data_IF_343364308992
#
_entry.id   IF_343364308992
#
_cell.length_a   1.000
_cell.length_b   1.000
_cell.length_c   1.000
_cell.angle_alpha   90.00
_cell.angle_beta   90.00
_cell.angle_gamma   90.00
#
_symmetry.space_group_name_H-M   'P 1'
#
loop_
_entity.id
_entity.type
_entity.pdbx_description
1 polymer ?
#
# COMPACT_ATOMS: atom_id res chain seq x y z
N UNK A 1 5.09 -4.73 -28.77
CA UNK A 1 5.80 -5.92 -28.18
C UNK A 1 6.76 -5.15 -27.19
N UNK A 2 6.86 -5.70 -25.77
CA UNK A 2 7.87 -5.42 -24.81
C UNK A 2 9.45 -5.64 -25.34
N UNK A 3 10.41 -4.41 -25.01
CA UNK A 3 11.40 -4.70 -25.62
C UNK A 3 12.02 -5.79 -24.52
N UNK A 4 13.07 -6.44 -24.98
CA UNK A 4 14.12 -7.52 -24.77
C UNK A 4 14.12 -7.17 -23.29
N UNK A 5 14.72 -5.52 -23.15
CA UNK A 5 15.35 -5.14 -21.70
C UNK A 5 14.47 -5.11 -20.95
N UNK A 6 13.30 -5.11 -21.19
CA UNK A 6 11.87 -5.01 -20.73
C UNK A 6 11.27 -6.32 -19.66
N UNK A 7 11.71 -7.48 -20.87
CA UNK A 7 11.93 -8.80 -20.54
C UNK A 7 12.88 -9.32 -19.52
N UNK A 8 13.66 -8.97 -19.61
CA UNK A 8 15.10 -9.28 -18.91
C UNK A 8 14.73 -9.13 -17.30
N UNK A 9 14.22 -7.51 -17.34
CA UNK A 9 14.09 -7.13 -15.73
C UNK A 9 13.13 -8.06 -15.29
N UNK A 10 11.70 -8.50 -16.09
CA UNK A 10 10.62 -9.15 -15.22
C UNK A 10 11.19 -10.47 -14.99
N UNK A 11 11.78 -11.15 -15.61
CA UNK A 11 12.41 -12.67 -15.56
C UNK A 11 13.29 -12.28 -13.80
N UNK A 12 14.38 -11.77 -14.13
CA UNK A 12 15.51 -11.18 -12.71
C UNK A 12 14.30 -10.90 -12.15
N UNK A 13 12.99 -9.95 -11.97
CA UNK A 13 12.17 -9.79 -10.85
C UNK A 13 11.99 -10.91 -10.57
N UNK A 14 10.75 -11.68 -11.05
CA UNK A 14 10.40 -12.62 -11.01
C UNK A 14 11.10 -14.17 -10.14
N UNK A 15 12.21 -14.06 -10.48
CA UNK A 15 13.69 -15.23 -9.80
C UNK A 15 13.63 -14.30 -8.65
N UNK A 16 13.77 -12.98 -8.35
CA UNK A 16 14.05 -12.70 -6.88
C UNK A 16 12.96 -13.01 -5.75
N UNK A 17 11.78 -12.76 -6.53
CA UNK A 17 10.69 -12.72 -5.92
C UNK A 17 10.45 -13.95 -5.22
N UNK A 18 10.64 -14.92 -6.38
CA UNK A 18 10.89 -16.40 -5.57
C UNK A 18 11.72 -16.74 -4.35
N UNK A 19 12.82 -16.03 -4.24
CA UNK A 19 13.70 -16.22 -3.24
C UNK A 19 13.42 -15.45 -2.01
N UNK A 20 12.60 -14.41 -2.17
CA UNK A 20 12.12 -13.41 -1.28
C UNK A 20 10.82 -14.31 -0.58
N UNK A 21 10.07 -15.58 -1.46
CA UNK A 21 9.26 -16.08 -0.73
C UNK A 21 9.44 -17.13 -0.20
N UNK A 22 10.93 -18.00 -0.53
CA UNK A 22 11.45 -18.79 0.49
C UNK A 22 12.24 -18.25 1.56
N UNK A 23 11.66 -17.13 2.08
CA UNK A 23 12.72 -15.85 3.16
C UNK A 23 11.71 -15.57 3.73
N UNK A 24 10.13 -15.16 3.49
CA UNK A 24 9.06 -14.68 4.22
C UNK A 24 7.71 -15.62 4.35
N UNK A 25 8.02 -16.44 4.07
CA UNK A 25 6.51 -17.52 4.14
C UNK A 25 7.09 -18.24 5.27
N UNK A 26 5.91 -18.28 6.68
CA UNK A 26 6.15 -18.81 7.50
C UNK A 26 5.28 -20.27 7.05
N UNK A 27 5.85 -21.53 6.83
CA UNK A 27 5.76 -22.67 6.53
C UNK A 27 4.44 -23.61 6.75
N UNK A 28 3.69 -22.80 7.84
CA UNK A 28 2.48 -23.57 8.74
C UNK A 28 1.45 -22.31 7.94
N UNK A 29 0.97 -21.13 7.09
CA UNK A 29 -0.06 -21.24 6.60
C UNK A 29 -0.74 -21.83 5.43
N UNK A 30 0.21 -22.73 4.53
CA UNK A 30 -0.79 -23.31 3.42
C UNK A 30 -0.60 -24.72 4.44
N UNK A 31 -0.27 -25.27 5.30
CA UNK A 31 -0.71 -26.43 5.90
C UNK A 31 -2.56 -26.05 5.94
N UNK A 32 -3.18 -24.79 6.82
CA UNK A 32 -4.35 -24.45 7.74
C UNK A 32 -5.08 -24.52 6.03
N UNK A 33 -4.33 -23.79 5.37
CA UNK A 33 -5.39 -23.25 3.69
C UNK A 33 -5.18 -24.47 3.07
N UNK A 34 -4.87 -25.58 3.34
CA UNK A 34 -4.84 -27.12 2.72
C UNK A 34 -6.17 -27.64 3.89
N UNK A 35 -5.70 -27.93 5.08
CA UNK A 35 -7.22 -28.34 5.94
C UNK A 35 -8.92 -27.87 5.74
N UNK A 36 -8.72 -26.44 5.67
CA UNK A 36 -10.01 -25.34 5.03
C UNK A 36 -10.14 -26.25 3.84
N UNK A 37 -9.24 -26.07 2.77
CA UNK A 37 -9.06 -26.57 1.53
C UNK A 37 -10.09 -27.92 1.37
N UNK A 38 -9.55 -28.68 2.18
CA UNK A 38 -9.80 -30.09 2.55
C UNK A 38 -11.64 -29.98 2.91
N UNK A 39 -11.72 -29.52 3.68
CA UNK A 39 -13.25 -29.03 4.83
C UNK A 39 -14.17 -28.68 3.49
N UNK A 40 -14.01 -27.82 2.64
CA UNK A 40 -14.41 -27.13 1.59
C UNK A 40 -15.15 -27.93 0.34
N UNK A 41 -14.06 -28.96 -0.02
CA UNK A 41 -14.13 -29.59 -0.76
C UNK A 41 -14.80 -30.80 -0.43
N UNK A 42 -14.80 -31.44 0.90
CA UNK A 42 -15.70 -32.74 1.53
C UNK A 42 -16.56 -32.54 1.79
N UNK A 43 -17.10 -31.37 2.29
CA UNK A 43 -18.32 -30.74 2.59
C UNK A 43 -19.64 -30.02 1.95
N UNK A 44 -18.59 -29.01 1.81
CA UNK A 44 -19.30 -27.72 0.52
C UNK A 44 -20.11 -28.03 -0.44
N UNK A 45 -18.60 -28.42 -1.46
CA UNK A 45 -19.02 -28.95 -3.18
C UNK A 45 -19.69 -30.11 -2.90
N UNK A 46 -19.99 -30.78 -2.32
CA UNK A 46 -20.54 -32.22 -2.78
C UNK A 46 -22.27 -31.53 -2.26
N UNK A 47 -22.47 -31.10 -1.33
CA UNK A 47 -23.90 -29.85 -1.03
C UNK A 47 -24.18 -29.42 -1.93
N UNK A 48 -23.49 -28.78 -2.66
CA UNK A 48 -24.24 -27.46 -3.73
C UNK A 48 -24.83 -28.78 -4.85
N UNK A 49 -23.10 -29.33 -5.07
CA UNK A 49 -23.65 -30.20 -6.60
C UNK A 49 -25.16 -31.02 -6.05
N UNK A 50 -25.28 -31.23 -5.02
CA UNK A 50 -25.93 -32.48 -4.77
C UNK A 50 -27.69 -31.51 -4.92
N UNK A 51 -27.88 -29.72 -5.18
CA UNK A 51 -28.94 -29.43 -5.07
C UNK A 51 -28.97 -28.08 -5.98
N UNK A 52 -28.27 -28.60 -7.18
CA UNK A 52 -28.19 -27.82 -8.49
C UNK A 52 -28.64 -26.26 -8.71
N UNK A 53 -27.83 -25.63 -7.88
CA UNK A 53 -27.82 -24.25 -7.62
C UNK A 53 -26.93 -23.42 -8.80
N UNK A 54 -27.65 -22.95 -10.04
CA UNK A 54 -26.87 -22.50 -10.62
C UNK A 54 -25.86 -20.53 -10.93
N UNK A 55 -26.35 -20.34 -9.88
CA UNK A 55 -25.91 -19.12 -9.35
C UNK A 55 -24.69 -19.27 -8.85
N UNK A 56 -24.12 -20.54 -8.59
CA UNK A 56 -22.51 -21.05 -7.69
C UNK A 56 -21.58 -20.31 -7.96
N UNK A 57 -21.15 -19.40 -8.94
CA UNK A 57 -19.94 -19.16 -9.44
C UNK A 57 -19.23 -18.07 -8.27
N UNK A 58 -20.17 -16.72 -8.67
CA UNK A 58 -20.08 -15.27 -8.23
C UNK A 58 -19.65 -15.39 -6.14
N UNK A 59 -20.88 -15.87 -5.85
CA UNK A 59 -20.84 -16.19 -4.48
C UNK A 59 -19.83 -17.01 -3.69
N UNK A 60 -19.89 -18.14 -4.06
CA UNK A 60 -19.10 -19.21 -3.56
C UNK A 60 -17.57 -18.96 -4.43
N UNK A 61 -17.53 -18.08 -5.17
CA UNK A 61 -15.92 -17.47 -5.73
C UNK A 61 -15.40 -16.22 -4.22
N UNK A 62 -16.36 -15.92 -4.02
CA UNK A 62 -15.89 -15.03 -2.82
C UNK A 62 -16.13 -15.37 -1.61
N UNK A 63 -16.85 -16.23 -1.38
CA UNK A 63 -16.77 -17.12 0.12
C UNK A 63 -15.14 -18.10 -0.29
N UNK A 64 -15.34 -18.94 -1.18
CA UNK A 64 -13.66 -19.24 -1.30
C UNK A 64 -12.31 -18.09 -1.19
N UNK A 65 -12.63 -17.41 -1.42
CA UNK A 65 -11.30 -16.30 -1.34
C UNK A 65 -11.09 -15.36 0.25
N UNK A 66 -12.58 -15.19 0.78
CA UNK A 66 -12.61 -15.28 2.02
C UNK A 66 -12.22 -16.12 3.23
N UNK A 67 -12.24 -17.49 3.30
CA UNK A 67 -12.17 -18.36 3.72
C UNK A 67 -10.30 -18.81 3.08
N UNK A 68 -9.79 -18.59 1.91
CA UNK A 68 -8.38 -18.65 1.53
C UNK A 68 -7.58 -17.60 2.50
N UNK A 69 -8.24 -16.16 2.07
CA UNK A 69 -7.61 -14.66 3.12
C UNK A 69 -7.94 -15.20 4.59
N UNK A 70 -9.02 -16.20 5.09
CA UNK A 70 -8.79 -16.35 6.41
C UNK A 70 -7.57 -17.35 7.12
N UNK A 71 -7.93 -17.96 6.06
CA UNK A 71 -6.95 -19.11 6.35
C UNK A 71 -5.33 -18.14 6.34
N UNK A 72 -5.05 -17.69 5.33
CA UNK A 72 -3.21 -17.21 5.25
C UNK A 72 -3.77 -16.13 6.53
N UNK A 73 -4.34 -15.56 7.20
CA UNK A 73 -4.13 -14.87 8.47
C UNK A 73 -3.95 -15.69 9.56
N UNK A 74 -4.82 -16.32 9.23
CA UNK A 74 -4.79 -17.49 11.28
C UNK A 74 -2.96 -17.89 10.77
N UNK A 75 -3.19 -18.65 10.03
CA UNK A 75 -1.24 -19.39 9.19
C UNK A 75 -0.07 -18.04 9.77
N UNK A 76 -0.74 -16.86 9.53
CA UNK A 76 1.03 -15.59 9.71
C UNK A 76 0.82 -15.50 11.54
N UNK A 77 -0.71 -15.68 11.91
CA UNK A 77 -0.87 -15.47 13.32
C UNK A 77 -0.29 -16.78 14.60
N UNK A 78 -0.43 -18.12 13.92
CA UNK A 78 0.62 -18.81 14.57
C UNK A 78 1.85 -19.20 14.15
N UNK A 79 2.42 -18.58 13.17
CA UNK A 79 3.91 -18.25 12.49
C UNK A 79 4.58 -17.03 13.73
N UNK A 80 3.58 -16.12 13.55
CA UNK A 80 3.90 -14.83 14.70
C UNK A 80 4.31 -15.81 15.81
N UNK A 81 3.52 -16.15 16.60
CA UNK A 81 3.52 -16.83 17.83
C UNK A 81 4.35 -17.91 17.87
N UNK A 82 4.92 -18.56 17.02
CA UNK A 82 5.76 -19.94 16.99
C UNK A 82 7.30 -18.83 16.57
N UNK A 83 7.76 -17.50 16.17
CA UNK A 83 8.56 -16.94 15.54
C UNK A 83 8.84 -15.68 16.62
N UNK A 84 8.25 -15.42 17.48
CA UNK A 84 8.06 -13.93 18.23
C UNK A 84 8.39 -12.88 17.47
N UNK A 85 7.87 -12.91 16.20
CA UNK A 85 7.87 -11.69 14.95
C UNK A 85 6.93 -11.00 15.77
N UNK A 86 7.23 -9.70 16.17
CA UNK A 86 6.87 -8.17 16.34
C UNK A 86 5.75 -7.73 15.37
N UNK A 87 4.58 -7.08 15.68
CA UNK A 87 3.61 -6.63 14.60
C UNK A 87 3.41 -5.14 14.98
N UNK A 88 4.14 -4.79 15.74
CA UNK A 88 4.25 -3.52 16.86
C UNK A 88 5.06 -2.60 15.55
N UNK A 89 3.87 -1.39 15.10
CA UNK A 89 4.66 -0.53 14.16
C UNK A 89 5.69 0.23 15.15
N UNK A 90 7.07 0.62 14.65
CA UNK A 90 7.51 1.12 15.47
C UNK A 90 8.01 2.35 15.87
N UNK A 91 7.95 3.24 17.12
CA UNK A 91 8.33 4.65 17.29
C UNK A 91 9.09 5.06 15.98
N UNK A 92 8.44 6.46 15.72
CA UNK A 92 9.77 6.94 14.53
C UNK A 92 11.06 7.54 14.99
N UNK A 93 11.96 6.98 14.74
CA UNK A 93 13.49 7.53 15.30
C UNK A 93 13.53 8.77 15.31
N UNK A 94 14.49 9.35 16.01
CA UNK A 94 14.99 10.96 15.79
C UNK A 94 15.48 11.07 14.50
N UNK A 95 15.37 11.76 13.76
CA UNK A 95 15.70 12.53 12.62
C UNK A 95 15.09 11.47 11.25
N UNK A 96 14.41 10.57 11.70
CA UNK A 96 13.32 9.82 10.55
C UNK A 96 11.83 11.15 10.52
N UNK A 97 11.13 10.93 9.03
CA UNK A 97 9.86 11.24 8.75
C UNK A 97 9.20 10.54 8.64
N UNK A 98 9.52 9.03 7.84
CA UNK A 98 8.70 7.92 7.54
C UNK A 98 9.18 6.62 8.14
N UNK A 99 8.00 6.19 9.26
CA UNK A 99 8.68 4.91 9.80
C UNK A 99 8.88 4.03 8.91
N UNK A 100 10.44 3.08 9.67
CA UNK A 100 11.49 2.30 9.02
C UNK A 100 12.08 2.88 7.75
N UNK A 101 11.58 4.38 7.39
CA UNK A 101 12.78 4.53 6.16
C UNK A 101 13.67 5.40 7.13
N UNK A 102 14.87 5.24 6.35
CA UNK A 102 16.00 6.32 6.62
C UNK A 102 15.85 7.17 6.03
N UNK A 103 16.28 8.99 5.94
CA UNK A 103 16.25 9.83 5.79
C UNK A 103 16.40 10.29 4.28
N UNK A 104 17.43 9.65 3.55
CA UNK A 104 17.74 8.93 1.84
C UNK A 104 16.62 8.35 1.82
N UNK A 105 16.55 7.16 2.25
CA UNK A 105 15.10 6.13 2.09
C UNK A 105 13.81 6.95 1.87
N UNK A 106 13.78 7.90 2.85
CA UNK A 106 12.42 8.66 2.48
C UNK A 106 12.06 9.75 1.35
N UNK A 107 13.37 10.55 1.43
CA UNK A 107 13.45 11.02 0.48
C UNK A 107 13.80 10.56 -1.12
N UNK A 108 13.86 9.77 -1.30
CA UNK A 108 13.95 8.63 -2.76
C UNK A 108 12.44 8.08 -2.40
N UNK A 109 11.74 7.63 -1.89
CA UNK A 109 10.20 7.15 -1.88
C UNK A 109 9.28 8.54 -1.96
N UNK A 110 9.69 9.81 -1.27
CA UNK A 110 8.95 10.74 -1.53
C UNK A 110 9.05 11.12 -3.47
N UNK A 111 10.17 11.45 -3.31
CA UNK A 111 10.94 11.28 -5.10
C UNK A 111 10.26 10.63 -6.09
N UNK A 112 9.99 9.61 -6.08
CA UNK A 112 8.96 8.67 -6.64
C UNK A 112 7.74 8.87 -6.73
N UNK A 113 7.04 9.04 -5.42
CA UNK A 113 5.69 9.46 -5.48
C UNK A 113 5.25 10.10 -5.99
N UNK A 114 5.64 11.72 -5.81
CA UNK A 114 5.60 13.26 -6.37
C UNK A 114 5.80 12.88 -8.22
N UNK A 115 7.34 12.68 -8.26
CA UNK A 115 7.06 12.15 -9.33
C UNK A 115 5.92 11.66 -10.65
N UNK A 116 5.58 10.18 -10.11
CA UNK A 116 4.42 9.45 -10.56
C UNK A 116 2.83 10.40 -10.51
N UNK A 117 3.20 10.83 -9.14
CA UNK A 117 1.46 11.62 -9.09
C UNK A 117 1.29 12.65 -9.71
N UNK A 118 2.35 13.65 -9.61
CA UNK A 118 2.32 15.23 -10.51
C UNK A 118 3.35 15.45 -11.28
N UNK A 119 4.03 15.18 -11.66
CA UNK A 119 5.81 15.55 -11.72
C UNK A 119 6.39 16.53 -10.77
N UNK A 120 5.74 16.23 -9.81
CA UNK A 120 6.14 17.55 -8.70
C UNK A 120 5.89 18.45 -8.20
N UNK A 121 4.43 18.94 -9.31
CA UNK A 121 3.39 19.61 -9.55
C UNK A 121 2.94 19.89 -7.88
N UNK A 122 3.02 21.48 -6.90
CA UNK A 122 2.06 21.72 -6.26
C UNK A 122 1.17 22.03 -6.24
N UNK A 123 0.33 22.57 -7.63
CA UNK A 123 -0.58 22.96 -7.87
C UNK A 123 -1.49 22.06 -8.86
N UNK A 124 -1.24 21.37 -9.23
CA UNK A 124 -1.92 20.33 -10.11
C UNK A 124 -3.48 20.09 -9.79
N UNK A 125 -4.42 20.16 -10.39
CA UNK A 125 -5.66 19.35 -9.87
C UNK A 125 -6.09 18.20 -11.03
N UNK A 126 -6.37 17.08 -10.70
CA UNK A 126 -6.60 16.35 -12.01
C UNK A 126 -8.35 16.28 -12.24
N UNK A 127 -8.42 15.56 -13.20
CA UNK A 127 -9.78 15.35 -14.06
C UNK A 127 -10.60 14.53 -12.85
N UNK A 128 -10.36 14.24 -11.63
CA UNK A 128 -11.55 13.47 -10.64
C UNK A 128 -10.73 14.79 -9.60
N UNK A 129 -10.10 15.78 -9.56
CA UNK A 129 -10.10 16.37 -8.12
C UNK A 129 -9.30 16.25 -7.29
N UNK A 130 -8.34 15.15 -7.75
CA UNK A 130 -6.88 14.68 -6.85
C UNK A 130 -6.20 16.39 -7.03
N UNK A 131 -5.94 16.49 -5.74
CA UNK A 131 -5.01 17.74 -5.42
C UNK A 131 -3.41 17.96 -4.82
N UNK A 132 -2.75 18.62 -5.71
CA UNK A 132 -1.77 19.22 -5.37
C UNK A 132 -0.44 17.89 -5.86
N UNK A 133 1.02 17.67 -5.11
CA UNK A 133 1.99 17.16 -5.72
C UNK A 133 1.86 15.79 -5.40
N UNK A 134 1.53 15.38 -4.28
CA UNK A 134 0.75 14.35 -3.74
C UNK A 134 -0.63 13.61 -4.38
N UNK A 135 -1.37 14.50 -5.28
CA UNK A 135 -2.72 14.16 -5.68
C UNK A 135 -3.72 13.58 -4.81
N UNK A 136 -3.46 14.10 -3.85
CA UNK A 136 -4.60 13.99 -2.63
C UNK A 136 -6.38 14.52 -3.18
N UNK A 137 -6.75 12.79 -2.24
CA UNK A 137 -8.47 12.81 -2.09
C UNK A 137 -8.81 13.52 -1.23
N UNK A 138 -10.35 13.49 -1.33
CA UNK A 138 -10.96 13.81 0.09
C UNK A 138 -10.81 13.03 1.30
N UNK A 139 -11.09 11.76 1.02
CA UNK A 139 -10.74 10.45 2.20
C UNK A 139 -9.28 10.51 2.59
N UNK A 140 -8.59 10.63 2.14
CA UNK A 140 -7.08 11.04 2.55
C UNK A 140 -6.98 12.31 3.30
N UNK A 141 -7.10 13.44 2.34
CA UNK A 141 -7.10 14.31 3.07
C UNK A 141 -8.14 14.73 5.11
N UNK A 142 -8.91 13.79 4.69
CA UNK A 142 -9.72 13.50 5.95
C UNK A 142 -9.26 12.62 6.89
N UNK A 143 -8.12 11.58 6.42
CA UNK A 143 -7.14 10.72 7.17
C UNK A 143 -6.16 11.22 7.76
N UNK A 144 -5.31 12.32 7.66
CA UNK A 144 -4.83 13.91 8.32
C UNK A 144 -5.23 14.81 8.79
N UNK A 145 -6.50 15.08 8.82
CA UNK A 145 -7.44 15.99 9.68
C UNK A 145 -7.30 17.26 9.16
N UNK A 146 -7.51 17.25 7.37
CA UNK A 146 -7.34 18.68 7.05
C UNK A 146 -8.87 18.67 6.29
N UNK A 147 -9.64 17.44 5.97
CA UNK A 147 -10.74 17.42 5.47
C UNK A 147 -11.77 17.24 7.24
N UNK A 148 -13.02 17.94 7.53
CA UNK A 148 -13.93 17.52 8.44
C UNK A 148 -14.13 16.14 8.53
N UNK A 149 -14.50 15.26 9.06
CA UNK A 149 -14.57 13.91 8.97
C UNK A 149 -16.51 13.87 8.82
N UNK A 150 -16.62 14.46 9.08
CA UNK A 150 -18.51 14.97 9.78
C UNK A 150 -19.05 15.39 8.13
N UNK A 151 -18.39 16.05 7.44
CA UNK A 151 -18.23 16.60 5.89
C UNK A 151 -18.59 15.66 4.90
N UNK A 152 -17.06 14.76 5.01
CA UNK A 152 -17.15 13.35 4.04
C UNK A 152 -17.92 12.49 4.35
N UNK A 153 -18.34 12.35 5.92
CA UNK A 153 -19.41 10.80 6.00
C UNK A 153 -20.85 11.72 5.34
N UNK A 154 -21.24 12.84 5.31
CA UNK A 154 -22.41 13.25 4.73
C UNK A 154 -22.59 13.53 3.20
N UNK A 155 -21.02 13.46 2.47
CA UNK A 155 -21.25 13.02 1.42
C UNK A 155 -21.18 12.44 0.56
N UNK A 156 -21.93 12.42 -0.82
CA UNK A 156 -21.79 10.89 -1.57
C UNK A 156 -20.67 10.20 -1.71
N UNK A 157 -21.48 8.75 -1.79
CA UNK A 157 -20.21 7.43 -2.05
C UNK A 157 -19.09 7.81 -2.98
N UNK A 158 -19.54 9.20 -4.06
CA UNK A 158 -18.83 9.65 -4.74
C UNK A 158 -17.38 10.15 -4.20
N UNK A 159 -17.73 10.84 -3.48
CA UNK A 159 -16.86 11.81 -2.70
C UNK A 159 -15.48 10.52 -1.80
N UNK A 160 -16.27 9.77 -1.30
CA UNK A 160 -15.53 9.06 -0.42
C UNK A 160 -14.90 8.15 -0.77
N UNK A 161 -15.20 8.00 -2.07
CA UNK A 161 -14.00 6.64 -2.75
C UNK A 161 -13.32 8.00 -4.03
N UNK A 162 -13.35 8.80 -3.86
CA UNK A 162 -12.33 9.81 -4.68
C UNK A 162 -12.94 9.84 -6.29
N UNK A 163 -13.97 9.65 -6.60
CA UNK A 163 -14.52 9.85 -7.97
C UNK A 163 -15.54 10.94 -8.30
N UNK A 164 -16.40 10.95 -8.45
CA UNK A 164 -17.96 12.03 -8.62
C UNK A 164 -18.04 12.70 -7.61
N UNK A 165 -17.73 14.37 -7.88
CA UNK A 165 -18.37 15.10 -6.81
C UNK A 165 -17.61 15.79 -5.88
N UNK A 166 -16.02 15.07 -6.08
CA UNK A 166 -14.41 15.46 -4.74
C UNK A 166 -14.42 16.73 -5.68
N UNK A 167 -14.37 17.20 -6.48
CA UNK A 167 -13.81 18.35 -6.88
C UNK A 167 -14.35 19.67 -6.38
N UNK A 168 -15.71 19.32 -6.63
CA UNK A 168 -16.51 20.30 -6.12
C UNK A 168 -16.77 20.34 -4.24
N UNK A 169 -16.94 18.82 -3.91
CA UNK A 169 -16.54 18.85 -2.45
C UNK A 169 -15.25 19.36 -1.73
N UNK A 170 -14.07 19.58 -2.56
CA UNK A 170 -12.75 19.87 -2.18
C UNK A 170 -12.50 21.44 -2.32
N UNK A 171 -13.53 21.97 -2.98
CA UNK A 171 -13.38 23.40 -3.64
C UNK A 171 -14.29 23.83 -2.65
N UNK A 172 -15.44 23.84 -1.53
CA UNK A 172 -16.05 23.92 -0.35
C UNK A 172 -14.98 24.06 0.74
N UNK A 173 -15.03 25.46 1.02
CA UNK A 173 -13.98 25.69 2.24
C UNK A 173 -14.37 25.16 3.07
N UNK A 174 -15.98 24.80 3.57
CA UNK A 174 -16.54 24.81 5.21
C UNK A 174 -16.17 23.46 5.16
N UNK A 175 -15.74 22.61 4.07
CA UNK A 175 -15.70 21.43 4.33
C UNK A 175 -14.24 21.17 5.25
N UNK A 176 -13.37 22.37 4.95
CA UNK A 176 -12.30 21.99 5.49
C UNK A 176 -11.62 22.44 7.06
N UNK A 177 -11.08 22.04 7.56
CA UNK A 177 -10.24 22.42 9.13
C UNK A 177 -9.41 23.42 8.82
N UNK A 178 -8.87 23.82 7.88
CA UNK A 178 -8.04 25.04 7.97
C UNK A 178 -8.49 26.18 7.19
N UNK A 179 -8.16 27.51 7.62
CA UNK A 179 -8.58 28.80 6.55
C UNK A 179 -8.31 28.83 5.50
N UNK A 180 -8.93 29.28 4.54
CA UNK A 180 -9.07 29.23 3.12
C UNK A 180 -8.70 27.99 2.01
N UNK A 181 -9.28 26.90 3.18
CA UNK A 181 -9.46 25.54 2.39
C UNK A 181 -7.94 25.03 1.65
N UNK A 182 -9.53 24.76 0.06
CA UNK A 182 -7.98 24.27 -0.55
C UNK A 182 -7.03 25.16 -1.89
N UNK A 183 -7.39 26.58 -1.44
CA UNK A 183 -6.19 27.70 -1.86
C UNK A 183 -4.89 27.50 -1.17
N UNK A 184 -5.33 27.62 0.71
CA UNK A 184 -4.18 27.70 1.38
C UNK A 184 -3.61 25.89 1.21
N UNK A 185 -3.87 24.85 1.15
CA UNK A 185 -3.86 23.85 0.68
C UNK A 185 -2.45 23.52 -0.33
N UNK A 186 -2.91 24.14 -1.29
CA UNK A 186 -2.11 24.38 -2.96
C UNK A 186 -1.17 25.26 -2.91
N UNK A 187 -1.05 26.16 -2.28
CA UNK A 187 -0.38 27.08 -2.09
C UNK A 187 0.98 26.68 -1.09
N UNK A 188 0.79 25.93 0.09
CA UNK A 188 1.77 25.42 0.62
C UNK A 188 1.94 24.22 0.48
N UNK A 189 3.41 24.13 0.38
CA UNK A 189 4.19 23.12 0.71
C UNK A 189 4.24 22.16 1.68
N UNK A 190 4.93 23.26 2.38
CA UNK A 190 4.73 22.57 3.76
C UNK A 190 3.75 21.94 4.41
N UNK A 191 2.54 22.31 4.58
CA UNK A 191 1.31 21.69 4.53
C UNK A 191 0.82 19.96 3.58
N UNK A 192 1.58 20.48 2.77
CA UNK A 192 1.14 18.81 1.23
C UNK A 192 2.07 17.40 1.98
N UNK A 193 3.86 18.63 2.41
CA UNK A 193 4.20 17.62 2.50
C UNK A 193 4.45 17.01 3.80
N UNK A 194 3.52 17.84 4.91
CA UNK A 194 3.00 17.03 5.77
C UNK A 194 2.13 16.22 5.99
N UNK A 195 1.06 16.56 5.21
CA UNK A 195 -0.02 15.43 4.62
C UNK A 195 0.50 14.35 4.61
N UNK A 196 1.14 14.45 3.01
CA UNK A 196 1.90 13.23 2.95
C UNK A 196 2.43 12.39 3.46
N UNK A 197 3.23 13.06 4.67
CA UNK A 197 3.98 12.30 5.58
C UNK A 197 3.13 11.71 6.77
N UNK A 198 1.94 12.28 7.59
CA UNK A 198 1.44 11.98 8.00
C UNK A 198 0.27 10.63 7.44
N UNK A 199 0.00 10.76 6.27
CA UNK A 199 -0.72 9.67 5.62
C UNK A 199 -0.13 8.33 5.25
N UNK A 200 1.47 8.32 4.96
CA UNK A 200 2.11 7.33 5.10
C UNK A 200 2.74 6.69 6.24
N UNK A 201 2.67 7.61 7.23
CA UNK A 201 2.87 6.93 8.74
C UNK A 201 1.19 6.42 9.34
N UNK A 202 0.86 7.05 8.89
CA UNK A 202 -0.44 6.59 9.07
C UNK A 202 -1.20 5.08 8.42
N UNK A 203 -0.60 4.78 7.12
CA UNK A 203 -1.14 3.65 6.52
C UNK A 203 -0.06 2.39 6.99
N UNK A 204 1.56 3.08 7.13
CA UNK A 204 2.63 2.14 7.78
C UNK A 204 2.02 1.65 9.00
N UNK A 205 1.64 2.63 9.68
CA UNK A 205 0.89 1.88 11.14
C UNK A 205 -0.16 0.70 11.07
N UNK A 206 -1.08 1.06 10.18
CA UNK A 206 -2.40 0.12 9.65
C UNK A 206 -1.74 -1.28 8.86
N UNK A 207 -0.63 -1.30 8.20
CA UNK A 207 -0.19 -2.06 7.77
C UNK A 207 0.41 -3.31 8.76
N UNK A 208 1.36 -2.98 9.54
CA UNK A 208 1.56 -3.70 11.10
C UNK A 208 0.88 -4.23 11.74
N UNK A 209 -1.08 -3.37 11.75
CA UNK A 209 -1.87 -3.95 12.68
C UNK A 209 -2.75 -4.85 11.49
N UNK A 210 -2.63 -4.81 10.02
CA UNK A 210 -3.53 -6.29 9.18
C UNK A 210 -2.24 -6.79 9.08
N UNK A 211 -0.80 -6.88 10.05
CA UNK A 211 -0.29 -8.37 10.18
C UNK A 211 0.30 -8.25 8.76
N UNK A 212 0.93 -7.35 8.06
CA UNK A 212 1.20 -6.91 6.51
C UNK A 212 2.90 -6.56 6.72
N UNK A 213 3.58 -5.84 7.72
CA UNK A 213 4.32 -5.35 8.20
C UNK A 213 4.46 -6.05 8.98
N UNK A 214 5.95 -6.38 9.65
CA UNK A 214 6.89 -6.54 10.76
C UNK A 214 8.00 -6.01 10.79
N UNK A 215 8.82 -5.96 12.24
CA UNK A 215 9.71 -5.25 12.46
C UNK A 215 11.09 -6.27 12.14
N UNK A 216 10.62 -7.58 11.08
CA UNK A 216 11.43 -7.86 9.52
C UNK A 216 11.38 -7.56 8.31
N UNK A 217 10.36 -6.67 8.48
CA UNK A 217 10.04 -5.82 6.82
C UNK A 217 11.00 -4.90 6.56
N UNK A 218 11.72 -5.60 5.55
CA UNK A 218 12.75 -4.72 4.47
C UNK A 218 11.86 -2.94 4.63
N UNK A 219 12.63 -1.82 4.73
CA UNK A 219 12.52 -1.02 4.37
C UNK A 219 11.89 -0.28 2.66
N UNK A 220 12.52 -0.92 1.84
CA UNK A 220 11.95 -1.27 0.60
C UNK A 220 10.62 -1.78 0.24
N UNK A 221 10.13 -2.66 1.05
CA UNK A 221 8.47 -3.31 1.54
C UNK A 221 7.86 -2.42 1.90
N UNK A 222 8.39 -1.70 3.00
CA UNK A 222 7.43 -0.67 3.91
C UNK A 222 7.23 0.54 3.07
N UNK A 223 8.14 0.87 2.15
CA UNK A 223 8.07 1.66 0.87
C UNK A 223 6.50 1.67 -0.22
N UNK A 224 7.07 0.78 -0.20
CA UNK A 224 6.09 -0.49 -1.49
C UNK A 224 4.37 -0.39 -0.94
N UNK A 225 4.54 -1.14 0.34
CA UNK A 225 3.04 -0.70 1.13
C UNK A 225 2.37 0.83 1.23
N UNK A 226 3.55 1.58 1.68
CA UNK A 226 2.82 2.79 1.64
C UNK A 226 2.32 4.09 0.69
N UNK A 227 2.64 3.11 -0.78
CA UNK A 227 3.01 3.67 -1.85
C UNK A 227 1.28 2.96 -2.59
N UNK A 228 1.02 1.93 -2.62
CA UNK A 228 0.34 1.27 -2.60
C UNK A 228 -0.95 1.19 -2.48
N UNK A 229 -1.05 1.97 -0.52
CA UNK A 229 -1.98 2.13 -0.05
C UNK A 229 -2.37 3.32 -0.52
N UNK A 230 -1.36 4.46 -0.77
CA UNK A 230 -1.58 5.64 -1.10
C UNK A 230 -2.30 5.29 -2.25
N UNK A 231 -2.28 4.86 -3.45
CA UNK A 231 -3.38 4.90 -4.58
C UNK A 231 -4.81 4.36 -4.13
N UNK A 232 -4.54 3.17 -3.20
CA UNK A 232 -5.81 2.43 -3.27
C UNK A 232 -6.33 1.89 -2.15
N UNK A 233 -6.03 3.05 -0.77
CA UNK A 233 -6.08 2.63 -0.19
C UNK A 233 -5.37 0.99 0.86
N UNK A 234 -5.22 0.77 2.26
CA UNK A 234 -4.94 -0.12 2.95
C UNK A 234 -5.56 -1.32 2.92
N UNK A 235 -6.48 -1.29 2.51
CA UNK A 235 -6.79 -2.59 2.13
C UNK A 235 -6.75 -3.01 0.41
N UNK A 236 -6.48 -2.82 -0.49
CA UNK A 236 -6.11 -3.39 -1.61
C UNK A 236 -4.90 -3.55 -1.55
N UNK A 237 -4.21 -2.43 -0.71
CA UNK A 237 -2.44 -3.23 -0.39
C UNK A 237 -2.50 -4.43 0.49
N UNK A 238 -3.73 -4.93 1.35
CA UNK A 238 -3.16 -6.25 1.85
C UNK A 238 -3.89 -6.99 0.64
N UNK A 239 -5.09 -7.11 0.20
CA UNK A 239 -4.82 -8.24 -0.71
C UNK A 239 -3.54 -8.38 -1.51
N UNK A 240 -2.99 -7.18 -2.20
CA UNK A 240 -1.66 -7.50 -2.91
C UNK A 240 -0.92 -7.97 -1.58
N UNK A 241 -0.36 -7.81 -1.01
CA UNK A 241 0.62 -8.33 0.15
C UNK A 241 0.44 -9.56 0.40
N UNK A 242 -0.55 -9.89 0.79
CA UNK A 242 -0.97 -11.19 1.37
C UNK A 242 -1.18 -12.08 0.39
N UNK A 243 -2.42 -11.90 -0.02
CA UNK A 243 -2.65 -12.87 -0.79
C UNK A 243 -2.64 -12.40 -2.67
N UNK A 244 -1.73 -11.32 -3.18
CA UNK A 244 -1.51 -11.54 -4.65
C UNK A 244 -2.41 -11.07 -5.23
N UNK A 245 -3.66 -10.70 -4.37
CA UNK A 245 -4.86 -10.67 -5.28
C UNK A 245 -4.65 -8.59 -5.63
N UNK A 246 -3.67 -8.52 -7.01
CA UNK A 246 -3.64 -7.59 -7.86
C UNK A 246 -5.09 -6.49 -8.17
N UNK A 247 -5.68 -4.85 -7.93
CA UNK A 247 -6.47 -4.25 -8.32
C UNK A 247 -5.79 -3.41 -8.94
N UNK A 248 -6.24 -2.42 -9.63
CA UNK A 248 -5.68 -1.16 -9.96
C UNK A 248 -6.89 -0.20 -10.14
N UNK A 249 -6.38 1.13 -10.00
CA UNK A 249 -7.19 2.78 -9.78
C UNK A 249 -8.08 2.49 -10.95
N UNK A 250 -8.79 3.81 -10.95
CA UNK A 250 -10.06 4.16 -12.23
C UNK A 250 -9.26 4.58 -13.43
N UNK A 251 -7.71 4.72 -13.86
CA UNK A 251 -7.07 4.82 -14.79
C UNK A 251 -6.48 3.50 -15.25
N UNK A 252 -6.48 2.77 -14.80
CA UNK A 252 -5.57 1.04 -14.89
C UNK A 252 -4.63 0.91 -14.24
N UNK A 253 -4.13 1.74 -13.73
CA UNK A 253 -2.88 1.84 -12.69
C UNK A 253 -2.76 0.14 -11.55
N UNK A 254 -1.71 -0.79 -11.73
CA UNK A 254 -2.22 -1.72 -10.57
C UNK A 254 -1.35 -1.48 -9.36
N UNK A 255 -1.98 -1.64 -8.25
CA UNK A 255 -1.49 -1.82 -7.08
C UNK A 255 0.46 -2.00 -6.53
N UNK A 256 0.33 -3.70 -7.69
CA UNK A 256 1.59 -4.44 -7.75
C UNK A 256 2.65 -3.27 -8.35
N UNK A 257 2.07 -2.23 -9.35
CA UNK A 257 3.18 -1.47 -9.91
C UNK A 257 3.52 -0.55 -9.25
N UNK A 258 2.60 -0.10 -8.35
CA UNK A 258 2.77 1.38 -7.17
C UNK A 258 4.07 1.12 -6.24
N UNK A 259 3.81 -0.09 -6.04
CA UNK A 259 4.27 -1.04 -4.70
C UNK A 259 5.84 -1.14 -5.09
N UNK A 260 5.93 -1.76 -6.59
CA UNK A 260 7.38 -2.21 -7.00
C UNK A 260 8.14 -0.77 -6.88
N UNK A 261 7.65 0.29 -7.83
CA UNK A 261 8.44 2.11 -7.95
C UNK A 261 9.13 2.44 -6.95
N UNK A 262 8.22 2.54 -6.03
CA UNK A 262 8.65 2.44 -4.73
C UNK A 262 9.74 1.70 -4.08
N UNK A 263 9.95 0.78 -3.80
CA UNK A 263 10.41 -0.48 -3.87
C UNK A 263 11.71 -0.52 -3.87
N UNK A 264 11.73 0.02 -5.49
CA UNK A 264 12.62 0.04 -6.68
C UNK A 264 13.93 1.42 -6.13
N UNK A 265 12.87 2.32 -6.07
CA UNK A 265 13.67 3.84 -5.60
C UNK A 265 14.82 3.50 -4.57
N UNK A 266 13.45 2.89 -3.40
CA UNK A 266 14.27 2.54 -2.03
C UNK A 266 15.69 1.73 -1.96
N UNK A 267 15.66 0.49 -2.69
CA UNK A 267 16.22 -0.48 -3.22
C UNK A 267 17.92 0.56 -3.71
N UNK A 268 17.43 1.58 -4.29
CA UNK A 268 18.58 2.29 -5.75
C UNK A 268 19.24 3.27 -4.16
N UNK A 269 18.69 3.96 -3.17
CA UNK A 269 19.03 4.70 -1.83
C UNK A 269 19.81 3.76 -1.02
N UNK A 270 19.72 2.59 -0.46
CA UNK A 270 20.23 2.18 0.25
C UNK A 270 21.67 1.65 -0.96
N UNK A 271 21.43 1.10 -1.95
CA UNK A 271 23.03 0.75 -2.72
C UNK A 271 24.03 1.94 -2.96
N UNK A 272 23.02 3.60 -3.18
CA UNK A 272 23.95 4.79 -3.11
C UNK A 272 24.61 4.62 -1.84
N UNK A 273 24.00 4.80 -0.68
CA UNK A 273 24.64 4.87 0.40
C UNK A 273 25.43 3.84 1.17
N UNK A 274 25.59 3.01 0.92
CA UNK A 274 26.33 2.02 1.11
C UNK A 274 27.90 2.18 0.16
N UNK A 275 27.45 2.57 -0.78
CA UNK A 275 29.12 3.12 -1.66
C UNK A 275 29.76 3.96 -1.46
N UNK A 276 29.07 5.06 -0.74
CA UNK A 276 29.96 6.00 0.35
C UNK A 276 30.12 5.93 1.62
N UNK A 277 29.82 4.78 1.68
CA UNK A 277 30.50 4.66 3.37
C UNK A 277 31.81 3.43 3.65
N UNK A 278 32.16 2.86 2.08
CA UNK A 278 33.30 2.20 2.11
C UNK A 278 34.46 3.46 2.46
N UNK A 279 35.22 2.84 3.53
CA UNK A 279 36.79 3.86 3.79
C UNK A 279 37.49 3.53 2.88
N UNK A 280 38.39 4.68 2.43
CA UNK A 280 39.41 4.66 1.67
C UNK A 280 40.81 4.11 2.68
N UNK A 281 40.56 2.66 2.53
CA UNK A 281 42.06 1.90 3.13
C UNK A 281 43.09 1.77 1.85
N UNK A 282 43.71 2.63 1.91
CA UNK A 282 44.86 2.37 1.49
C UNK A 282 45.22 2.44 -0.24
N UNK A 283 46.31 3.50 -0.64
CA UNK A 283 47.58 3.17 -1.18
C UNK A 283 48.67 4.18 -0.43
N UNK A 284 49.61 3.28 -0.05
CA UNK A 284 50.97 3.70 0.65
C UNK A 284 51.64 4.34 -0.43
#
# INVERSE_FOLDING_TARGET
MSDPVTQALLWEILQRQDQLEANTRPRVGWVMAIIIAVVINLFAVPYLQQHDVPYLSVGLNAAIEWEAEAAIDLGILAADTLTGVTRVAPALQSGQQIIGLSNAQAQAFAHNVSQTESTHDDRVINRYGYVGRWQFGASALAAVGLIKRSALEQAGRGVQRGYRGQREFLENEANWTINGGLTTFRNSRVLQDKAFVDLCNSNIREGFRLRVLSDQTPAHKIAGWAKAAHLKGTHAAKRWYKYRHDSHDANGTRVSVYAMQAEQAVIKASSTSASTAQPTTGVL
#
